data_IF_921245028314
#
_entry.id   IF_921245028314
#
_cell.length_a   1.000
_cell.length_b   1.000
_cell.length_c   1.000
_cell.angle_alpha   90.00
_cell.angle_beta   90.00
_cell.angle_gamma   90.00
#
_symmetry.space_group_name_H-M   'P 1'
#
loop_
_entity.id
_entity.type
_entity.pdbx_description
1 polymer ?
#
# COMPACT_ATOMS: atom_id res chain seq x y z
N UNK A 1 -31.64 -41.29 22.94
CA UNK A 1 -31.10 -39.32 22.94
C UNK A 1 -29.94 -39.69 21.80
N UNK A 2 -30.57 -39.40 20.78
CA UNK A 2 -28.91 -38.81 19.77
C UNK A 2 -28.88 -37.59 18.78
N UNK A 3 -27.90 -36.54 19.14
CA UNK A 3 -27.68 -35.64 19.18
C UNK A 3 -26.58 -35.60 17.76
N UNK A 4 -27.51 -35.34 17.19
CA UNK A 4 -26.93 -35.29 15.39
C UNK A 4 -25.78 -33.86 15.78
N UNK A 5 -24.83 -34.22 15.19
CA UNK A 5 -23.45 -32.96 15.15
C UNK A 5 -23.46 -32.70 13.89
N UNK A 6 -24.25 -31.96 13.30
CA UNK A 6 -23.89 -31.39 11.82
C UNK A 6 -23.12 -30.10 12.23
N UNK A 7 -21.67 -30.11 11.75
CA UNK A 7 -20.90 -29.31 11.59
C UNK A 7 -21.30 -28.54 10.18
N UNK A 8 -21.93 -27.26 10.48
CA UNK A 8 -21.89 -26.39 9.31
C UNK A 8 -20.65 -26.26 8.58
N UNK A 9 -20.02 -26.69 7.52
CA UNK A 9 -19.04 -26.12 6.81
C UNK A 9 -19.29 -24.97 6.62
N UNK A 10 -18.38 -24.09 7.11
CA UNK A 10 -18.02 -22.80 6.82
C UNK A 10 -17.97 -22.87 5.13
N UNK A 11 -18.98 -21.68 4.64
CA UNK A 11 -18.62 -21.98 3.18
C UNK A 11 -17.53 -21.12 2.58
N UNK A 12 -16.24 -21.50 1.87
CA UNK A 12 -15.72 -21.11 1.64
C UNK A 12 -15.68 -20.36 0.44
N UNK A 13 -15.92 -18.86 0.90
CA UNK A 13 -15.94 -18.19 0.01
C UNK A 13 -14.69 -17.99 -0.92
N UNK A 14 -14.57 -18.33 -2.26
CA UNK A 14 -13.71 -18.81 -2.87
C UNK A 14 -13.95 -17.50 -3.56
N UNK A 15 -13.10 -16.19 -3.64
CA UNK A 15 -12.57 -14.94 -4.00
C UNK A 15 -12.03 -15.48 -5.90
N UNK A 16 -13.31 -15.36 -6.59
CA UNK A 16 -12.34 -15.65 -8.13
C UNK A 16 -11.77 -14.48 -8.51
N UNK A 17 -10.63 -14.35 -8.53
CA UNK A 17 -9.98 -13.37 -9.25
C UNK A 17 -10.62 -12.91 -10.89
N UNK A 18 -11.01 -11.92 -11.00
CA UNK A 18 -12.00 -11.50 -12.06
C UNK A 18 -10.54 -11.46 -13.42
N UNK A 19 -11.52 -12.45 -14.46
CA UNK A 19 -10.51 -12.18 -15.53
C UNK A 19 -9.83 -10.94 -16.05
N UNK A 20 -8.52 -10.47 -15.66
CA UNK A 20 -8.26 -9.46 -16.31
C UNK A 20 -7.95 -9.61 -17.71
N UNK A 21 -9.06 -9.24 -18.32
CA UNK A 21 -8.40 -8.68 -19.98
C UNK A 21 -6.96 -8.35 -19.73
N UNK A 22 -5.73 -8.88 -20.84
CA UNK A 22 -4.61 -8.70 -20.91
C UNK A 22 -5.09 -7.09 -21.22
N UNK A 23 -4.56 -6.22 -20.80
CA UNK A 23 -5.29 -4.57 -21.24
C UNK A 23 -3.32 -4.07 -21.16
N UNK A 24 -2.59 -4.12 -21.86
CA UNK A 24 -1.60 -3.43 -22.31
C UNK A 24 -2.09 -1.97 -22.76
N UNK A 25 -1.67 -1.07 -21.32
CA UNK A 25 -2.16 0.52 -22.04
C UNK A 25 -1.03 0.74 -22.88
N UNK A 26 -1.77 1.41 -23.50
CA UNK A 26 -0.79 2.13 -24.75
C UNK A 26 0.05 2.93 -24.03
N UNK A 27 1.55 2.91 -24.84
CA UNK A 27 2.11 3.71 -23.67
C UNK A 27 2.29 5.41 -23.95
N UNK A 28 1.86 5.29 -25.25
CA UNK A 28 1.60 7.11 -25.79
C UNK A 28 0.80 7.55 -24.40
N UNK A 29 -0.47 6.78 -24.08
CA UNK A 29 -1.00 7.43 -22.78
C UNK A 29 -0.63 7.56 -21.45
N UNK A 30 0.61 6.67 -21.42
CA UNK A 30 1.79 7.04 -20.04
C UNK A 30 2.44 8.97 -20.41
N UNK A 31 2.35 9.64 -19.26
CA UNK A 31 2.89 10.72 -19.51
C UNK A 31 4.78 10.40 -19.03
N UNK A 32 4.90 10.76 -20.18
CA UNK A 32 6.74 9.95 -20.48
C UNK A 32 7.33 11.60 -18.86
N UNK A 33 6.95 11.56 -17.59
CA UNK A 33 7.92 12.37 -17.09
C UNK A 33 8.45 11.77 -15.58
N UNK A 34 9.18 11.87 -14.68
CA UNK A 34 9.69 11.26 -13.96
C UNK A 34 8.42 11.24 -13.06
N UNK A 35 8.50 9.74 -12.04
CA UNK A 35 7.58 9.20 -11.55
C UNK A 35 7.69 10.01 -9.67
N UNK A 36 6.60 10.50 -9.55
CA UNK A 36 5.83 10.10 -8.19
C UNK A 36 5.77 9.46 -7.71
N UNK A 37 6.16 9.33 -6.37
CA UNK A 37 5.80 8.07 -5.32
C UNK A 37 5.50 8.43 -4.01
N UNK A 38 4.83 7.74 -3.55
CA UNK A 38 4.08 7.78 -2.05
C UNK A 38 4.32 6.41 -1.30
N UNK A 39 5.19 6.20 -0.76
CA UNK A 39 5.60 4.85 0.31
C UNK A 39 5.05 4.81 1.75
N UNK A 40 4.00 3.89 2.25
CA UNK A 40 3.72 3.71 3.78
C UNK A 40 4.17 2.61 3.81
N UNK A 41 5.78 2.29 3.93
CA UNK A 41 6.38 1.09 4.61
C UNK A 41 7.79 1.51 5.90
N UNK A 42 7.97 0.72 6.61
CA UNK A 42 9.19 0.63 7.13
C UNK A 42 10.14 0.33 6.51
N UNK A 43 10.38 0.83 5.44
CA UNK A 43 11.42 0.15 4.43
C UNK A 43 11.33 1.26 3.13
N UNK A 44 11.64 2.63 3.81
CA UNK A 44 11.15 3.71 2.98
C UNK A 44 12.45 3.59 1.75
N UNK A 45 13.82 3.74 2.06
CA UNK A 45 15.16 3.12 1.38
C UNK A 45 14.37 2.38 0.36
N UNK A 46 14.05 1.13 0.79
CA UNK A 46 14.07 -0.17 -0.13
C UNK A 46 13.18 0.09 -1.93
N UNK A 47 12.15 0.57 -1.49
CA UNK A 47 11.52 1.40 -2.68
C UNK A 47 11.50 1.97 -3.42
N UNK A 48 12.65 3.35 -3.17
CA UNK A 48 13.55 3.80 -3.79
C UNK A 48 14.85 3.30 -3.97
N UNK A 49 15.58 2.64 -3.73
CA UNK A 49 16.50 1.73 -4.01
C UNK A 49 16.78 1.20 -5.47
N UNK A 50 14.93 0.23 -5.33
CA UNK A 50 14.11 -0.43 -6.10
C UNK A 50 14.63 0.24 -7.33
N UNK A 51 13.89 1.22 -7.56
CA UNK A 51 13.11 2.34 -8.46
C UNK A 51 14.66 2.59 -9.12
N UNK A 52 15.71 3.24 -9.10
CA UNK A 52 17.06 3.60 -8.89
C UNK A 52 17.45 2.40 -9.99
N UNK A 53 17.48 0.71 -9.56
CA UNK A 53 18.03 -0.42 -10.33
C UNK A 53 17.22 -0.68 -11.46
N UNK A 54 16.58 -0.06 -11.39
CA UNK A 54 15.06 -0.64 -12.43
C UNK A 54 15.45 0.73 -13.70
N UNK A 55 16.43 2.14 -13.26
CA UNK A 55 16.41 3.32 -14.33
C UNK A 55 15.42 3.87 -14.32
N UNK A 56 14.27 4.01 -13.58
CA UNK A 56 12.78 4.72 -13.28
C UNK A 56 13.35 6.27 -12.66
N UNK A 57 13.57 7.24 -13.56
CA UNK A 57 13.71 8.71 -12.96
C UNK A 57 12.20 8.92 -12.12
N UNK A 58 12.79 9.26 -11.10
CA UNK A 58 11.69 9.80 -9.87
C UNK A 58 11.58 11.00 -9.51
N UNK A 59 11.19 11.95 -9.70
CA UNK A 59 10.90 13.40 -9.32
C UNK A 59 10.52 13.63 -7.54
N UNK A 60 10.03 12.79 -7.07
CA UNK A 60 9.59 12.76 -5.67
C UNK A 60 9.08 12.20 -5.12
N UNK A 61 9.91 11.06 -3.73
CA UNK A 61 9.78 10.16 -2.84
C UNK A 61 9.29 10.20 -1.51
N UNK A 62 7.70 10.72 -1.42
CA UNK A 62 7.26 11.09 -0.52
C UNK A 62 7.04 9.91 0.58
N UNK A 63 7.41 9.70 1.87
CA UNK A 63 7.55 8.61 2.77
C UNK A 63 6.66 8.95 3.96
N UNK A 64 5.83 7.98 4.79
CA UNK A 64 5.27 8.09 6.24
C UNK A 64 6.41 7.85 7.23
N UNK A 65 6.77 8.57 8.17
CA UNK A 65 7.34 7.71 9.20
C UNK A 65 6.16 7.38 10.56
N UNK A 66 6.62 6.29 10.67
CA UNK A 66 6.05 6.34 12.35
C UNK A 66 7.35 6.19 13.26
N UNK A 67 6.66 6.95 14.20
CA UNK A 67 8.00 7.46 15.41
C UNK A 67 8.23 6.15 15.76
N UNK A 68 9.77 6.11 15.71
CA UNK A 68 10.66 5.43 16.60
C UNK A 68 11.35 3.89 15.59
N UNK A 69 11.06 3.55 13.98
CA UNK A 69 11.33 2.32 13.87
C UNK A 69 12.24 2.06 12.96
N UNK A 70 12.14 2.74 11.79
CA UNK A 70 13.52 3.15 10.81
C UNK A 70 14.30 4.43 10.75
N UNK A 71 15.48 4.01 10.73
CA UNK A 71 16.80 4.83 9.80
C UNK A 71 16.87 4.71 8.77
N UNK A 72 15.94 5.74 7.96
CA UNK A 72 16.65 6.35 6.69
C UNK A 72 18.24 5.78 6.27
N UNK A 73 18.35 4.82 5.73
CA UNK A 73 19.51 5.25 5.08
C UNK A 73 20.24 6.13 4.73
N UNK A 74 21.63 6.56 5.30
CA UNK A 74 21.70 8.09 5.16
C UNK A 74 21.95 8.70 3.61
N UNK A 75 22.18 7.56 2.56
CA UNK A 75 22.78 7.90 1.44
C UNK A 75 21.15 7.90 0.75
N UNK A 76 20.17 7.42 1.04
CA UNK A 76 19.16 8.48 0.61
C UNK A 76 17.70 9.17 1.53
N UNK A 77 18.37 9.52 2.56
CA UNK A 77 17.53 10.74 3.29
C UNK A 77 17.58 11.63 2.10
N UNK A 78 18.00 12.12 1.59
CA UNK A 78 17.66 13.61 1.27
C UNK A 78 17.07 13.49 -0.57
N UNK A 79 16.81 12.54 -0.39
CA UNK A 79 15.65 12.18 -1.67
C UNK A 79 14.67 11.70 -1.30
N UNK A 80 14.00 11.26 0.07
CA UNK A 80 12.73 11.36 0.30
C UNK A 80 12.57 12.09 1.10
N UNK A 81 11.24 12.97 0.46
CA UNK A 81 10.46 13.87 1.31
C UNK A 81 9.58 13.21 2.44
N UNK A 82 9.91 14.06 4.01
CA UNK A 82 9.13 13.47 4.86
C UNK A 82 7.30 13.72 4.34
N UNK A 83 6.50 12.69 4.39
CA UNK A 83 4.94 12.98 4.55
C UNK A 83 4.16 13.48 5.52
N UNK A 84 5.15 12.84 6.72
CA UNK A 84 4.64 13.11 8.29
C UNK A 84 4.09 11.53 8.63
N UNK A 85 3.22 11.43 9.90
CA UNK A 85 2.32 10.53 10.30
C UNK A 85 1.25 10.18 9.28
N UNK A 86 1.29 8.95 8.90
CA UNK A 86 0.19 8.52 7.78
C UNK A 86 -1.64 9.14 8.15
N UNK A 87 -1.60 9.19 9.49
CA UNK A 87 -2.94 9.20 10.40
C UNK A 87 -3.24 10.84 10.27
N UNK A 88 -2.32 11.83 10.28
CA UNK A 88 -2.46 12.96 9.82
C UNK A 88 -2.53 13.49 9.02
N UNK A 89 -2.35 12.75 7.92
CA UNK A 89 -2.34 12.88 6.44
C UNK A 89 -4.23 13.56 6.34
N UNK A 90 -4.37 14.74 5.88
CA UNK A 90 -5.89 15.70 5.62
C UNK A 90 -5.76 15.44 3.60
N UNK A 91 -7.08 15.04 3.58
CA UNK A 91 -6.74 15.92 1.82
C UNK A 91 -6.08 16.75 1.31
N UNK A 92 -6.40 18.23 2.08
CA UNK A 92 -5.28 18.74 1.84
C UNK A 92 -3.67 18.49 1.64
N UNK A 93 -3.14 18.16 2.52
CA UNK A 93 -1.90 17.57 2.37
C UNK A 93 -1.47 17.03 1.20
N UNK A 94 -2.39 15.68 1.17
CA UNK A 94 -2.41 15.03 -0.34
C UNK A 94 -3.00 15.75 -1.75
N UNK A 95 -3.45 16.69 -1.43
CA UNK A 95 -4.09 17.60 -2.75
C UNK A 95 -2.58 18.01 -3.48
N UNK A 96 -1.57 18.23 -2.32
CA UNK A 96 -0.52 18.98 -2.58
C UNK A 96 0.81 18.48 -2.94
N UNK A 97 0.62 17.22 -2.85
CA UNK A 97 1.28 16.18 -2.93
C UNK A 97 1.37 15.36 -4.36
N UNK A 98 -0.68 15.23 -4.74
CA UNK A 98 -1.13 14.67 -5.70
C UNK A 98 -0.22 15.62 -7.41
N UNK A 99 -0.48 15.08 -8.50
CA UNK A 99 -0.37 13.41 -8.74
C UNK A 99 0.38 12.86 -8.42
N UNK A 100 0.06 11.29 -8.20
CA UNK A 100 0.88 10.22 -7.36
C UNK A 100 0.90 9.26 -8.57
N UNK A 101 2.31 8.72 -9.25
CA UNK A 101 2.18 7.66 -10.06
C UNK A 101 1.71 6.22 -9.11
N UNK A 102 2.52 6.23 -8.47
CA UNK A 102 2.97 4.92 -7.69
C UNK A 102 2.62 5.08 -6.17
N UNK A 103 2.28 4.09 -5.44
CA UNK A 103 1.88 4.20 -4.26
C UNK A 103 2.20 2.86 -3.66
N UNK A 104 3.19 3.09 -2.59
CA UNK A 104 4.22 1.45 -2.05
C UNK A 104 3.07 1.19 -0.86
N UNK A 105 2.50 0.24 0.10
CA UNK A 105 2.10 -0.01 1.08
C UNK A 105 3.36 -1.79 1.71
N UNK A 106 3.49 -1.49 3.09
CA UNK A 106 3.50 -2.74 3.72
C UNK A 106 4.01 -2.80 5.11
N UNK A 107 3.23 -3.45 5.72
CA UNK A 107 3.83 -3.45 7.26
C UNK A 107 4.83 -4.29 8.07
N UNK A 108 5.50 -4.00 8.95
CA UNK A 108 6.73 -4.75 9.62
C UNK A 108 5.35 -5.50 9.93
N UNK A 109 5.59 -7.23 10.34
CA UNK A 109 5.01 -8.17 10.49
C UNK A 109 5.84 -8.47 11.68
N UNK A 110 6.18 -7.79 13.29
CA UNK A 110 6.63 -8.25 13.92
C UNK A 110 6.14 -9.86 14.36
N UNK A 111 6.93 -11.06 14.57
CA UNK A 111 6.63 -12.02 14.69
C UNK A 111 5.51 -12.49 16.02
N UNK A 112 5.25 -11.30 16.78
CA UNK A 112 5.11 -11.30 18.13
C UNK A 112 3.58 -11.53 18.24
N UNK A 113 2.80 -12.47 18.34
CA UNK A 113 1.39 -12.93 18.36
C UNK A 113 0.55 -12.75 17.43
N UNK A 114 0.02 -14.17 17.04
CA UNK A 114 -1.31 -13.97 15.72
C UNK A 114 -2.38 -12.78 16.31
N UNK A 115 -2.78 -12.67 17.69
CA UNK A 115 -4.14 -12.19 17.88
C UNK A 115 -4.24 -10.58 18.58
N UNK A 116 -2.73 -10.11 18.74
CA UNK A 116 -3.09 -8.75 18.94
C UNK A 116 -2.04 -7.66 17.51
N UNK A 117 -1.63 -8.98 16.67
CA UNK A 117 -1.06 -8.49 15.45
C UNK A 117 -2.32 -8.09 14.65
N UNK A 118 -3.29 -8.68 14.59
CA UNK A 118 -4.82 -8.17 13.61
C UNK A 118 -5.29 -6.98 13.44
N UNK A 119 -5.29 -6.20 14.47
CA UNK A 119 -6.20 -5.32 15.09
C UNK A 119 -5.16 -4.14 14.64
N UNK A 120 -3.76 -3.91 14.92
CA UNK A 120 -3.37 -3.19 14.74
C UNK A 120 -2.75 -2.86 13.58
N UNK A 121 -2.36 -4.00 12.67
CA UNK A 121 -2.35 -4.02 11.29
C UNK A 121 -3.99 -3.98 10.29
N UNK A 122 -4.94 -4.24 10.71
CA UNK A 122 -6.06 -3.95 10.30
C UNK A 122 -6.18 -2.06 10.32
N UNK A 123 -6.23 -1.44 11.79
CA UNK A 123 -5.73 -0.32 11.96
C UNK A 123 -4.78 0.36 10.71
N UNK A 124 -3.71 0.23 10.36
CA UNK A 124 -3.19 0.64 9.56
C UNK A 124 -3.39 0.31 8.25
N UNK A 125 -3.78 -0.78 7.59
CA UNK A 125 -4.28 -0.92 6.36
C UNK A 125 -5.33 -0.02 5.97
N UNK A 126 -6.40 0.44 6.95
CA UNK A 126 -7.39 1.02 6.90
C UNK A 126 -6.74 2.37 6.81
N UNK A 127 -5.92 2.97 7.56
CA UNK A 127 -5.00 4.21 6.84
C UNK A 127 -4.42 4.40 5.69
N UNK A 128 -3.79 3.22 5.21
CA UNK A 128 -3.16 3.22 4.02
C UNK A 128 -4.41 3.13 2.91
N UNK A 129 -5.14 2.31 2.81
CA UNK A 129 -6.09 2.77 2.01
C UNK A 129 -6.96 4.11 1.89
N UNK A 130 -7.11 4.66 2.93
CA UNK A 130 -7.92 6.04 3.21
C UNK A 130 -6.92 7.31 2.13
N UNK A 131 -5.62 6.68 2.65
CA UNK A 131 -4.57 7.51 1.78
C UNK A 131 -4.66 7.34 -0.07
N UNK A 132 -4.52 5.86 -0.18
CA UNK A 132 -4.45 5.26 -1.78
C UNK A 132 -5.15 6.02 -2.31
N UNK A 133 -6.74 5.32 -1.70
CA UNK A 133 -8.23 5.97 -2.42
C UNK A 133 -8.04 7.09 -2.58
N UNK A 134 -8.18 8.26 -2.20
CA UNK A 134 -7.31 9.53 -1.96
C UNK A 134 -7.03 10.26 -2.99
N UNK A 135 -5.84 9.44 -3.05
CA UNK A 135 -4.87 9.89 -4.00
C UNK A 135 -4.60 9.00 -5.09
N UNK A 136 -5.28 8.17 -5.82
CA UNK A 136 -6.06 7.48 -6.90
C UNK A 136 -7.21 8.53 -7.41
N UNK A 137 -7.77 8.68 -6.67
CA UNK A 137 -8.97 10.39 -6.97
C UNK A 137 -8.69 11.65 -7.19
N UNK A 138 -7.48 11.54 -6.99
CA UNK A 138 -6.67 13.24 -7.16
C UNK A 138 -5.36 12.95 -8.44
N UNK A 139 -5.54 11.84 -8.48
CA UNK A 139 -4.31 11.44 -10.11
C UNK A 139 -5.16 11.41 -10.61
N UNK A 140 -6.33 10.52 -10.98
CA UNK A 140 -7.03 10.72 -12.04
C UNK A 140 -7.84 11.90 -12.42
N UNK A 141 -8.01 12.64 -11.67
CA UNK A 141 -8.66 14.51 -11.92
C UNK A 141 -7.52 14.78 -12.87
N UNK A 142 -6.62 14.28 -12.76
CA UNK A 142 -5.63 15.33 -13.19
C UNK A 142 -5.20 14.08 -14.62
N UNK A 143 -5.65 13.55 -14.78
CA UNK A 143 -5.90 12.47 -15.97
C UNK A 143 -4.25 11.34 -15.67
N UNK A 144 -3.82 11.35 -14.32
CA UNK A 144 -2.38 10.28 -14.55
C UNK A 144 -3.02 9.22 -13.55
N UNK A 145 -2.73 7.72 -14.38
CA UNK A 145 -3.27 6.78 -13.93
C UNK A 145 -1.85 6.39 -12.57
N UNK A 146 -2.65 5.81 -11.18
CA UNK A 146 -1.89 5.43 -10.44
C UNK A 146 -1.97 3.94 -10.01
N UNK A 147 -1.05 3.54 -9.80
CA UNK A 147 -0.21 2.03 -10.11
C UNK A 147 -0.18 2.08 -8.23
N UNK A 148 -1.08 1.45 -7.80
CA UNK A 148 -0.30 0.77 -5.68
C UNK A 148 0.10 -0.67 -5.95
N UNK A 149 0.97 -1.02 -4.51
CA UNK A 149 1.12 -2.13 -4.60
C UNK A 149 1.05 -2.30 -2.97
N UNK A 150 0.47 -3.17 -2.00
CA UNK A 150 0.78 -3.28 -0.60
C UNK A 150 0.89 -4.99 -0.26
N UNK A 151 1.88 -4.73 0.26
CA UNK A 151 2.71 -6.01 0.60
C UNK A 151 2.69 -6.04 2.43
N UNK A 152 1.89 -7.81 2.94
CA UNK A 152 1.80 -8.52 4.25
C UNK A 152 2.61 -10.06 4.44
N UNK A 153 2.50 -10.21 5.23
CA UNK A 153 2.95 -11.74 5.19
C UNK A 153 1.52 -12.89 5.15
N UNK A 154 1.66 -13.69 4.37
CA UNK A 154 0.74 -15.13 4.21
C UNK A 154 0.21 -15.40 5.64
N UNK A 155 0.57 -15.50 6.77
CA UNK A 155 0.72 -16.32 8.01
C UNK A 155 -0.44 -15.17 8.71
N UNK A 156 -1.00 -14.55 8.56
CA UNK A 156 -2.12 -13.41 8.85
C UNK A 156 -3.47 -15.18 9.44
N UNK A 157 -4.47 -14.28 9.43
CA UNK A 157 -5.33 -15.66 9.79
C UNK A 157 -6.65 -14.96 8.39
N UNK A 158 -7.70 -16.13 8.45
CA UNK A 158 -8.10 -16.14 7.70
C UNK A 158 -9.47 -15.23 7.40
N UNK A 159 -9.72 -14.30 8.21
CA UNK A 159 -10.84 -13.46 8.52
C UNK A 159 -10.40 -12.17 8.27
N UNK A 160 -8.77 -11.55 8.84
CA UNK A 160 -8.13 -10.12 8.36
C UNK A 160 -7.86 -10.52 6.53
N UNK A 161 -7.40 -11.94 6.24
CA UNK A 161 -7.26 -11.96 4.38
C UNK A 161 -8.45 -11.53 3.97
N UNK A 162 -9.84 -12.31 4.37
CA UNK A 162 -10.94 -12.05 3.70
C UNK A 162 -11.19 -10.41 4.21
N UNK A 163 -10.95 -9.92 4.70
CA UNK A 163 -11.55 -8.08 4.98
C UNK A 163 -10.10 -7.47 4.00
N UNK A 164 -9.25 -7.64 4.24
CA UNK A 164 -8.02 -6.98 3.27
C UNK A 164 -8.30 -6.75 1.44
N UNK A 165 -8.78 -8.39 1.25
CA UNK A 165 -8.89 -8.72 0.17
C UNK A 165 -10.15 -8.88 -0.61
N UNK A 166 -10.89 -8.22 0.50
CA UNK A 166 -12.98 -7.95 0.16
C UNK A 166 -12.94 -6.29 -0.56
#
# INVERSE_FOLDING_TARGET
MQVDATIAAASSSTYEMPEVEDFTPDESTFPKRPLRVFSFCYGVAAGLYILDQLDLDVEVYFATEISGGTKTCSSFAERITNAGDIRSLSREKLEKMAPIDLVLGGFPCSVQSRKSCDKTTAEEFFQFYRVMTTLELLSSAKGVHLFWLFENVSNMSAEFKSTVCS
#
